data_IF_152208213000
#
_entry.id   IF_152208213000
#
_cell.length_a   1.000
_cell.length_b   1.000
_cell.length_c   1.000
_cell.angle_alpha   90.00
_cell.angle_beta   90.00
_cell.angle_gamma   90.00
#
_symmetry.space_group_name_H-M   'P 1'
#
loop_
_entity.id
_entity.type
_entity.pdbx_description
1 polymer ?
#
# COMPACT_ATOMS: atom_id res chain seq x y z
N UNK A 1 8.95 17.72 1.45
CA UNK A 1 7.52 18.40 1.13
C UNK A 1 6.46 17.72 0.28
N UNK A 2 6.98 16.01 -0.02
CA UNK A 2 5.91 14.86 -0.46
C UNK A 2 5.17 14.01 0.68
N UNK A 3 6.29 13.98 1.63
CA UNK A 3 6.38 13.40 2.91
C UNK A 3 5.05 13.84 3.72
N UNK A 4 5.26 15.10 3.39
CA UNK A 4 4.15 16.24 4.62
C UNK A 4 2.57 15.99 4.09
N UNK A 5 2.75 15.44 3.02
CA UNK A 5 0.68 15.18 2.84
C UNK A 5 0.28 13.91 2.67
N UNK A 6 1.21 12.71 2.81
CA UNK A 6 0.45 11.33 3.09
C UNK A 6 0.57 11.27 4.67
N UNK A 7 1.76 11.76 5.20
CA UNK A 7 1.49 12.30 7.09
C UNK A 7 0.01 13.06 7.19
N UNK A 8 -0.43 14.06 6.70
CA UNK A 8 -1.15 14.83 6.67
C UNK A 8 -2.68 13.90 6.55
N UNK A 9 -2.68 13.02 5.58
CA UNK A 9 -3.47 12.11 5.01
C UNK A 9 -3.80 11.21 5.94
N UNK A 10 -2.44 10.68 6.71
CA UNK A 10 -2.55 9.53 7.70
C UNK A 10 -3.12 10.09 9.45
N UNK A 11 -3.07 11.07 9.59
CA UNK A 11 -3.34 12.34 10.59
C UNK A 11 -4.78 12.96 10.55
N UNK A 12 -5.41 12.63 9.47
CA UNK A 12 -6.55 12.46 9.28
C UNK A 12 -7.65 10.98 9.44
N UNK A 13 -7.11 10.49 9.00
CA UNK A 13 -7.66 9.40 9.10
C UNK A 13 -7.71 8.87 10.58
N UNK A 14 -6.63 8.93 11.08
CA UNK A 14 -6.17 8.86 12.68
C UNK A 14 -7.75 9.76 13.49
N UNK A 15 -7.63 10.70 13.17
CA UNK A 15 -8.56 11.99 13.52
C UNK A 15 -10.16 11.60 13.49
N UNK A 16 -10.57 10.45 12.64
CA UNK A 16 -11.79 10.32 12.15
C UNK A 16 -12.28 9.01 13.09
N UNK A 17 -11.34 7.79 13.30
CA UNK A 17 -11.69 6.71 14.02
C UNK A 17 -11.49 7.14 15.21
N UNK A 18 -10.70 8.00 15.83
CA UNK A 18 -10.82 8.30 17.13
C UNK A 18 -11.86 8.82 17.73
N UNK A 19 -12.94 9.88 16.37
CA UNK A 19 -13.92 10.17 16.67
C UNK A 19 -15.30 9.38 16.92
N UNK A 20 -14.64 8.37 15.76
CA UNK A 20 -15.75 6.94 16.30
C UNK A 20 -16.04 6.67 17.19
N UNK A 21 -14.71 6.41 17.90
CA UNK A 21 -14.51 5.87 19.07
C UNK A 21 -15.02 6.36 20.36
N UNK A 22 -14.85 7.93 20.40
CA UNK A 22 -15.65 8.76 21.03
C UNK A 22 -16.88 8.76 21.32
N UNK A 23 -17.48 8.54 19.66
CA UNK A 23 -19.13 8.55 19.55
C UNK A 23 -19.44 7.78 20.13
N UNK A 24 -18.58 6.17 20.08
CA UNK A 24 -19.37 4.74 20.30
C UNK A 24 -19.15 4.62 22.15
N UNK A 25 -18.54 5.39 22.53
CA UNK A 25 -18.09 5.22 24.26
C UNK A 25 -19.32 6.35 24.39
N UNK A 26 -19.67 7.44 24.27
CA UNK A 26 -20.90 8.06 24.16
C UNK A 26 -22.09 7.37 24.66
N UNK A 27 -22.32 6.66 23.03
CA UNK A 27 -23.06 5.81 23.20
C UNK A 27 -23.70 4.47 24.44
N UNK A 28 -22.61 3.80 24.21
CA UNK A 28 -22.48 3.56 25.55
C UNK A 28 -22.90 3.92 26.97
N UNK A 29 -22.18 5.10 27.24
CA UNK A 29 -23.11 5.63 28.64
C UNK A 29 -24.02 6.30 28.14
N UNK A 30 -24.89 6.93 27.29
CA UNK A 30 -26.37 7.00 27.04
C UNK A 30 -27.41 6.16 27.26
N UNK A 31 -26.77 4.90 27.15
CA UNK A 31 -27.76 3.71 26.96
C UNK A 31 -28.13 3.07 27.89
N UNK A 32 -29.24 2.77 28.06
CA UNK A 32 -29.79 2.15 29.03
C UNK A 32 -30.02 0.13 29.32
N UNK A 33 -30.65 0.12 27.98
CA UNK A 33 -30.10 -1.57 27.72
C UNK A 33 -29.02 -2.60 28.16
N UNK A 34 -28.34 -3.06 28.34
CA UNK A 34 -27.23 -3.67 28.75
C UNK A 34 -27.10 -4.70 27.66
N UNK A 35 -27.42 -4.93 26.79
CA UNK A 35 -26.73 -5.58 25.67
C UNK A 35 -26.30 -4.50 24.55
N UNK A 36 -27.38 -4.00 24.19
CA UNK A 36 -27.23 -2.72 23.25
C UNK A 36 -25.56 -1.20 24.26
N UNK A 37 -25.59 -1.54 25.37
CA UNK A 37 -24.40 -1.21 25.74
C UNK A 37 -23.14 -2.10 25.35
N UNK A 38 -23.37 -3.41 25.52
CA UNK A 38 -22.06 -4.11 25.37
C UNK A 38 -22.24 -4.15 23.87
N UNK A 39 -22.68 -4.06 22.85
CA UNK A 39 -22.36 -3.47 21.15
C UNK A 39 -21.79 -1.97 21.27
N UNK A 40 -22.03 -1.63 21.71
CA UNK A 40 -21.53 0.02 21.72
C UNK A 40 -19.99 0.04 22.14
N UNK A 41 -19.57 -0.72 23.22
CA UNK A 41 -18.74 -1.24 23.93
C UNK A 41 -17.24 -2.09 22.99
N UNK A 42 -17.86 -2.64 22.63
CA UNK A 42 -17.65 -3.66 21.32
C UNK A 42 -16.66 -2.83 20.23
N UNK A 43 -18.19 -1.93 19.76
CA UNK A 43 -17.78 -0.80 18.74
C UNK A 43 -16.94 -0.12 19.04
N UNK A 44 -16.17 0.64 19.81
CA UNK A 44 -15.55 1.54 20.77
C UNK A 44 -13.85 0.80 20.78
N UNK A 45 -13.89 -0.35 20.88
CA UNK A 45 -13.12 -1.25 21.50
C UNK A 45 -12.13 -1.46 19.85
N UNK A 46 -12.90 -2.43 19.00
CA UNK A 46 -12.91 -1.80 17.53
C UNK A 46 -12.36 -0.71 16.99
N UNK A 47 -13.12 0.29 17.17
CA UNK A 47 -12.26 1.41 16.73
C UNK A 47 -10.73 1.62 17.46
N UNK A 48 -10.45 1.42 18.69
CA UNK A 48 -9.33 1.66 19.10
C UNK A 48 -8.36 0.35 18.69
N UNK A 49 -8.72 -0.37 18.34
CA UNK A 49 -7.62 -1.25 17.46
C UNK A 49 -7.40 -0.80 16.34
N UNK A 50 -8.27 -0.27 15.42
CA UNK A 50 -7.74 0.69 14.17
C UNK A 50 -6.59 1.94 14.51
N UNK A 51 -6.94 2.67 15.84
CA UNK A 51 -6.16 3.35 16.01
C UNK A 51 -4.40 3.00 16.35
N UNK A 52 -4.41 1.69 16.64
CA UNK A 52 -3.20 1.27 16.66
C UNK A 52 -2.75 0.87 15.30
N UNK A 53 -3.21 0.80 13.84
CA UNK A 53 -2.80 0.68 12.36
C UNK A 53 -2.22 2.32 12.01
N UNK A 54 -3.18 3.04 12.25
CA UNK A 54 -2.85 4.42 11.86
C UNK A 54 -1.60 5.24 12.41
N UNK A 55 -1.16 4.29 13.39
CA UNK A 55 -0.03 4.86 15.05
C UNK A 55 1.02 4.30 14.24
N UNK A 56 1.30 3.13 13.50
CA UNK A 56 2.04 1.99 13.03
C UNK A 56 2.58 2.81 11.20
N UNK A 57 1.37 3.14 10.48
CA UNK A 57 1.55 3.64 9.35
C UNK A 57 2.21 5.08 9.28
N UNK A 58 1.83 5.78 10.52
CA UNK A 58 2.17 7.32 10.43
C UNK A 58 3.99 7.12 11.32
N UNK A 59 4.28 6.10 11.56
CA UNK A 59 5.88 5.65 12.05
C UNK A 59 6.12 5.48 10.73
N UNK A 60 5.95 4.35 9.92
CA UNK A 60 6.56 3.97 8.63
C UNK A 60 6.99 4.97 8.05
N UNK A 61 5.41 6.13 7.84
CA UNK A 61 5.65 7.28 7.11
C UNK A 61 6.77 8.33 7.28
N UNK A 62 7.03 8.67 8.59
CA UNK A 62 7.71 9.40 9.22
C UNK A 62 9.31 8.92 9.33
N UNK A 63 9.34 7.96 8.60
CA UNK A 63 10.93 7.01 8.23
C UNK A 63 10.78 6.98 7.17
N UNK A 64 10.19 7.04 6.18
CA UNK A 64 10.59 7.20 5.03
C UNK A 64 10.10 5.95 4.07
N UNK A 65 9.47 5.01 4.71
CA UNK A 65 8.88 3.38 4.57
C UNK A 65 7.61 3.11 3.63
N UNK A 66 6.70 4.41 3.52
CA UNK A 66 5.29 4.24 3.15
C UNK A 66 5.80 4.80 1.67
N UNK A 67 5.42 3.43 0.76
CA UNK A 67 5.41 4.25 -0.62
C UNK A 67 4.42 5.33 -0.79
N UNK A 68 4.39 5.58 -2.52
CA UNK A 68 3.43 6.19 -2.57
C UNK A 68 2.01 5.74 -3.14
N UNK A 69 0.82 5.49 -2.16
CA UNK A 69 0.40 4.23 -2.37
C UNK A 69 -0.94 5.09 -2.94
N UNK A 70 -0.89 6.50 -2.73
CA UNK A 70 -1.98 6.94 -3.01
C UNK A 70 -1.92 8.01 -4.59
N UNK A 71 -2.76 7.54 -5.82
CA UNK A 71 -2.57 8.25 -6.93
C UNK A 71 -2.49 9.62 -7.09
N UNK A 72 -3.31 10.48 -6.27
CA UNK A 72 -3.28 11.92 -6.20
C UNK A 72 -4.04 11.89 -4.75
N UNK A 73 -2.36 12.32 -3.52
CA UNK A 73 -2.48 12.59 -2.53
C UNK A 73 -3.24 13.73 -1.35
N UNK A 74 -3.12 15.19 -3.31
CA UNK A 74 -3.84 16.37 -2.84
C UNK A 74 -5.46 16.29 -2.71
N UNK A 75 -6.10 15.60 -3.81
CA UNK A 75 -7.58 15.15 -3.80
C UNK A 75 -7.66 14.53 -2.54
N UNK A 76 -7.29 13.56 -2.36
CA UNK A 76 -7.37 12.74 -1.03
C UNK A 76 -7.57 13.35 0.31
N UNK A 77 -6.52 14.18 0.35
CA UNK A 77 -6.79 15.05 1.53
C UNK A 77 -7.81 15.99 1.87
N UNK A 78 -7.99 16.97 0.89
CA UNK A 78 -9.47 17.50 0.69
C UNK A 78 -10.41 16.75 0.55
N UNK A 79 -10.74 16.03 0.07
CA UNK A 79 -11.66 14.81 0.57
C UNK A 79 -12.08 14.54 2.08
N UNK A 80 -11.07 14.15 2.57
CA UNK A 80 -10.86 13.42 4.27
C UNK A 80 -10.77 14.79 4.88
N UNK A 81 -10.73 16.16 4.79
CA UNK A 81 -10.78 17.15 5.56
C UNK A 81 -12.19 17.46 5.21
N UNK A 82 -12.65 16.94 3.97
CA UNK A 82 -14.42 17.43 4.28
C UNK A 82 -14.81 16.19 5.43
N UNK A 83 -14.39 14.83 5.13
CA UNK A 83 -15.21 14.01 5.38
C UNK A 83 -15.25 14.37 7.23
N UNK A 84 -13.69 14.98 7.49
CA UNK A 84 -13.48 15.10 9.53
C UNK A 84 -14.56 16.13 9.86
N UNK A 85 -14.54 16.99 9.28
CA UNK A 85 -15.60 17.96 9.27
C UNK A 85 -17.35 17.80 9.62
N UNK A 86 -17.67 17.40 8.48
CA UNK A 86 -19.16 16.22 8.40
C UNK A 86 -19.13 15.64 9.98
N UNK A 87 -17.92 14.74 10.34
CA UNK A 87 -17.98 13.86 11.20
C UNK A 87 -17.84 14.94 12.64
N UNK A 88 -17.12 16.00 12.49
CA UNK A 88 -17.76 16.93 13.25
C UNK A 88 -19.18 17.64 14.12
N UNK A 89 -19.93 17.91 12.71
CA UNK A 89 -20.98 18.22 12.78
C UNK A 89 -22.33 16.96 13.27
N UNK A 90 -22.05 15.89 13.07
CA UNK A 90 -22.29 14.83 13.37
C UNK A 90 -22.63 14.30 14.87
N UNK A 91 -21.10 14.45 15.11
CA UNK A 91 -21.01 14.58 17.08
C UNK A 91 -21.89 15.38 17.66
N UNK A 92 -21.48 16.63 16.92
CA UNK A 92 -22.28 17.72 17.62
C UNK A 92 -24.05 17.48 17.65
N UNK A 93 -24.74 17.24 16.49
CA UNK A 93 -25.99 16.82 16.37
C UNK A 93 -26.67 15.69 17.12
N UNK A 94 -25.61 14.63 17.51
CA UNK A 94 -26.13 13.36 18.27
C UNK A 94 -26.30 13.53 19.56
N UNK A 95 -25.95 14.78 20.41
CA UNK A 95 -26.22 15.35 21.66
C UNK A 95 -27.29 15.89 21.70
N UNK A 96 -28.49 16.34 20.98
CA UNK A 96 -29.33 17.16 20.98
C UNK A 96 -30.76 16.21 20.87
N UNK A 97 -30.15 15.21 20.48
CA UNK A 97 -31.43 14.48 20.00
C UNK A 97 -31.68 12.56 20.17
N UNK A 98 -31.62 12.13 21.10
CA UNK A 98 -30.86 10.72 21.77
C UNK A 98 -32.17 9.64 21.27
N UNK A 99 -32.14 9.38 20.10
CA UNK A 99 -32.81 8.13 20.14
C UNK A 99 -31.83 6.87 19.38
N UNK A 100 -32.43 5.77 19.14
CA UNK A 100 -31.34 4.73 19.10
C UNK A 100 -31.55 4.20 17.71
N UNK A 101 -32.39 4.71 16.69
CA UNK A 101 -32.32 5.12 15.58
C UNK A 101 -31.43 6.60 15.31
N UNK A 102 -31.67 6.98 15.99
CA UNK A 102 -30.56 8.01 15.34
C UNK A 102 -28.92 8.04 16.02
N UNK A 103 -28.96 7.01 16.84
CA UNK A 103 -27.53 6.37 17.53
C UNK A 103 -27.30 5.59 16.02
N UNK A 104 -27.70 4.53 15.36
CA UNK A 104 -27.52 3.76 14.53
C UNK A 104 -27.27 4.88 13.18
N UNK A 105 -28.35 5.44 12.79
CA UNK A 105 -27.98 6.64 11.87
C UNK A 105 -26.62 7.70 11.66
N UNK A 106 -26.34 7.85 12.69
CA UNK A 106 -25.30 8.52 13.50
C UNK A 106 -24.14 7.44 12.86
N UNK A 107 -23.90 6.47 13.57
CA UNK A 107 -23.06 5.34 13.39
C UNK A 107 -22.35 4.71 11.94
N UNK A 108 -23.67 4.56 11.12
CA UNK A 108 -23.68 4.74 9.87
C UNK A 108 -22.64 5.46 8.76
N UNK A 109 -23.26 6.89 9.20
CA UNK A 109 -22.28 7.94 8.52
C UNK A 109 -21.12 7.78 8.79
N UNK A 110 -20.53 7.38 10.30
CA UNK A 110 -19.14 7.50 10.40
C UNK A 110 -18.49 6.42 9.97
N UNK A 111 -19.24 5.13 9.56
CA UNK A 111 -18.96 3.92 8.66
C UNK A 111 -18.38 4.19 7.34
N UNK A 112 -20.10 5.12 6.59
CA UNK A 112 -19.45 5.56 5.16
C UNK A 112 -18.32 6.70 4.91
N UNK A 113 -17.90 7.55 5.72
CA UNK A 113 -16.45 7.78 6.13
C UNK A 113 -15.19 7.43 5.95
N UNK A 114 -15.22 6.02 6.80
CA UNK A 114 -14.38 5.13 6.76
C UNK A 114 -14.10 4.52 5.07
N UNK A 115 -15.02 4.50 4.46
CA UNK A 115 -15.26 3.71 3.03
C UNK A 115 -14.21 4.45 2.38
N UNK A 116 -13.41 5.52 2.47
CA UNK A 116 -13.19 6.54 1.67
C UNK A 116 -11.99 5.00 0.99
N UNK A 117 -11.53 4.88 -0.51
CA UNK A 117 -11.04 3.78 -0.68
C UNK A 117 -9.20 4.28 -0.85
N UNK A 118 -8.86 5.51 -0.38
CA UNK A 118 -7.67 5.44 0.42
C UNK A 118 -7.13 4.92 1.57
N UNK A 119 -8.54 4.51 2.39
CA UNK A 119 -8.11 3.74 3.70
C UNK A 119 -8.61 2.51 3.17
N UNK A 120 -9.06 2.56 2.24
CA UNK A 120 -8.40 0.52 1.99
C UNK A 120 -7.26 0.21 1.63
N UNK A 121 -6.40 0.94 0.55
CA UNK A 121 -5.22 0.87 0.06
C UNK A 121 -4.41 1.15 1.07
N UNK A 122 -4.37 2.22 2.12
CA UNK A 122 -3.83 2.18 3.69
C UNK A 122 -3.83 0.94 4.92
N UNK A 123 -4.83 0.26 4.62
CA UNK A 123 -5.08 -0.82 5.38
C UNK A 123 -4.52 -2.23 5.03
N UNK A 124 -4.83 -2.24 3.54
CA UNK A 124 -4.54 -3.04 2.74
C UNK A 124 -2.54 -3.30 2.94
N UNK A 125 -1.74 -2.12 2.65
CA UNK A 125 -0.37 -2.01 3.18
C UNK A 125 0.06 -2.25 4.24
N UNK A 126 -0.75 -2.55 5.19
CA UNK A 126 -0.58 -2.58 6.40
C UNK A 126 -0.71 -4.35 6.43
N UNK A 127 -1.52 -4.84 6.30
CA UNK A 127 -2.15 -6.64 5.92
C UNK A 127 -0.83 -7.04 5.80
N UNK A 128 -0.57 -6.37 4.35
CA UNK A 128 0.73 -6.97 3.26
C UNK A 128 2.11 -7.04 4.10
N UNK A 129 2.56 -5.85 4.98
CA UNK A 129 3.61 -5.73 5.69
C UNK A 129 3.77 -6.29 7.26
N UNK A 130 2.47 -6.54 7.27
CA UNK A 130 2.79 -7.18 9.06
C UNK A 130 1.27 -8.13 9.00
N UNK A 131 1.74 -9.16 8.95
CA UNK A 131 0.66 -10.45 8.80
C UNK A 131 -0.20 -10.88 10.26
N UNK A 132 0.39 -10.23 10.88
CA UNK A 132 0.12 -10.43 12.48
C UNK A 132 -1.05 -9.59 12.78
N UNK A 133 -1.18 -8.46 11.53
CA UNK A 133 -2.32 -7.34 12.04
C UNK A 133 -3.11 -7.16 10.36
N UNK A 134 -4.64 -8.05 10.20
CA UNK A 134 -5.21 -8.20 9.83
C UNK A 134 -6.42 -6.44 10.13
N UNK A 135 -6.62 -5.21 9.07
CA UNK A 135 -7.20 -4.12 9.48
C UNK A 135 -8.33 -4.38 8.76
N UNK A 136 -8.26 -5.19 7.87
CA UNK A 136 -9.44 -5.34 6.33
C UNK A 136 -10.44 -6.39 7.20
N UNK A 137 -9.48 -7.64 7.51
CA UNK A 137 -10.77 -8.75 8.32
C UNK A 137 -10.97 -8.27 9.70
N UNK A 138 -10.65 -7.12 10.51
CA UNK A 138 -11.17 -6.80 11.46
C UNK A 138 -12.52 -5.79 11.18
N UNK A 139 -12.22 -4.80 9.91
CA UNK A 139 -13.15 -3.98 9.52
C UNK A 139 -14.27 -4.74 9.02
N UNK A 140 -14.46 -5.99 8.23
CA UNK A 140 -15.58 -6.80 7.32
C UNK A 140 -16.18 -7.61 8.91
N UNK A 141 -15.50 -7.41 10.25
CA UNK A 141 -16.60 -8.04 10.83
C UNK A 141 -17.17 -6.84 11.56
N UNK A 142 -16.29 -5.99 11.77
CA UNK A 142 -16.78 -4.62 12.10
C UNK A 142 -18.18 -4.38 11.69
N UNK A 143 -18.34 -4.33 9.90
CA UNK A 143 -19.29 -3.78 9.43
C UNK A 143 -20.61 -4.76 9.72
N UNK A 144 -20.40 -5.90 9.80
CA UNK A 144 -21.36 -7.34 9.85
C UNK A 144 -21.91 -7.36 10.98
N UNK A 145 -20.95 -6.79 12.32
CA UNK A 145 -21.68 -6.91 13.49
C UNK A 145 -22.66 -5.62 13.89
N UNK A 146 -22.24 -4.17 13.04
CA UNK A 146 -23.04 -3.20 13.28
C UNK A 146 -24.63 -3.83 12.43
N UNK A 147 -24.38 -4.16 10.96
CA UNK A 147 -26.14 -4.65 10.58
C UNK A 147 -26.78 -5.25 11.48
N UNK A 148 -25.90 -6.59 11.91
CA UNK A 148 -26.88 -7.66 13.15
C UNK A 148 -26.96 -6.79 14.12
N UNK A 149 -26.96 -6.31 14.46
CA UNK A 149 -26.87 -5.51 16.02
C UNK A 149 -28.32 -4.38 15.55
N UNK A 150 -28.70 -3.66 14.79
CA UNK A 150 -29.49 -2.39 14.14
C UNK A 150 -30.55 -3.62 14.32
N UNK A 151 -30.64 -4.85 13.36
CA UNK A 151 -31.45 -5.56 12.87
C UNK A 151 -32.15 -6.04 14.21
N UNK A 152 -31.29 -6.46 15.40
CA UNK A 152 -31.60 -7.54 16.71
C UNK A 152 -32.36 -6.09 17.45
N UNK A 153 -31.70 -5.32 17.70
CA UNK A 153 -32.02 -4.28 18.31
C UNK A 153 -33.64 -3.19 17.62
N UNK A 154 -33.87 -3.26 16.83
CA UNK A 154 -35.26 -3.14 15.92
C UNK A 154 -35.44 -1.24 15.72
N UNK A 155 -34.32 -1.20 15.36
CA UNK A 155 -33.65 -0.02 14.52
C UNK A 155 -33.44 0.10 13.29
N UNK A 156 -33.70 -1.10 12.36
CA UNK A 156 -33.88 -1.40 11.23
C UNK A 156 -34.94 -1.09 10.62
N UNK A 157 -34.85 0.03 9.72
CA UNK A 157 -36.00 0.38 8.25
C UNK A 157 -35.62 0.23 7.30
N UNK A 158 -36.30 -0.24 6.00
CA UNK A 158 -36.15 -0.20 4.69
C UNK A 158 -34.41 0.42 4.22
N UNK A 159 -34.92 1.19 4.86
CA UNK A 159 -33.75 2.93 4.03
C UNK A 159 -32.51 2.52 4.57
N UNK A 160 -32.28 2.02 6.16
CA UNK A 160 -31.65 1.50 6.62
C UNK A 160 -30.54 0.26 6.76
N UNK A 161 -31.61 -0.75 6.36
CA UNK A 161 -30.72 -2.26 5.70
C UNK A 161 -30.24 -1.78 4.35
N UNK A 162 -30.78 -1.00 3.36
CA UNK A 162 -30.25 -0.84 2.21
C UNK A 162 -29.20 0.14 2.37
N UNK A 163 -28.57 1.16 3.37
CA UNK A 163 -27.98 2.04 3.47
C UNK A 163 -26.81 0.55 4.15
N UNK A 164 -27.07 -0.34 5.04
CA UNK A 164 -26.49 -1.41 5.27
C UNK A 164 -25.60 -2.30 4.40
N UNK A 165 -26.14 -2.58 3.78
CA UNK A 165 -25.83 -3.65 2.71
C UNK A 165 -24.95 -2.75 1.11
N UNK A 166 -25.73 -1.11 1.38
CA UNK A 166 -24.43 -0.64 0.07
C UNK A 166 -23.21 -0.12 0.77
N UNK A 167 -23.15 0.01 2.53
CA UNK A 167 -21.49 0.08 2.89
C UNK A 167 -21.13 -0.83 2.35
N UNK A 168 -21.34 -2.53 2.95
CA UNK A 168 -20.87 -3.63 3.09
C UNK A 168 -20.38 -4.19 1.71
N UNK A 169 -21.20 -3.73 0.46
CA UNK A 169 -20.91 -3.61 -0.89
C UNK A 169 -19.93 -2.94 -1.62
N UNK A 170 -20.12 -1.44 -1.21
CA UNK A 170 -18.83 -0.81 -1.23
C UNK A 170 -17.18 -0.78 -0.57
N UNK A 171 -17.61 -1.38 0.38
CA UNK A 171 -16.12 -1.88 1.09
C UNK A 171 -15.54 -2.86 0.28
N UNK A 172 -16.58 -3.85 0.09
CA UNK A 172 -16.10 -5.46 -0.67
C UNK A 172 -15.79 -4.89 -2.36
N UNK A 173 -15.95 -3.90 -2.86
CA UNK A 173 -15.99 -3.47 -3.89
C UNK A 173 -14.37 -2.60 -4.17
N UNK A 174 -14.07 -1.59 -2.94
CA UNK A 174 -13.06 -1.02 -2.64
C UNK A 174 -12.29 -1.79 -2.72
N UNK A 175 -12.08 -3.09 -1.67
CA UNK A 175 -11.07 -4.40 -1.57
C UNK A 175 -10.85 -5.28 -3.23
N UNK A 176 -11.31 -5.04 -3.78
CA UNK A 176 -11.35 -6.08 -4.91
C UNK A 176 -10.67 -4.77 -6.06
N UNK A 177 -10.91 -3.51 -5.97
CA UNK A 177 -10.11 -2.83 -6.72
C UNK A 177 -8.70 -2.35 -6.44
N UNK A 178 -8.39 -2.52 -4.89
CA UNK A 178 -6.83 -2.38 -4.29
C UNK A 178 -6.21 -3.76 -4.67
N UNK A 179 -7.00 -5.17 -4.59
CA UNK A 179 -6.47 -6.40 -5.23
C UNK A 179 -5.71 -6.25 -6.39
N UNK A 180 -7.03 -5.74 -7.35
CA UNK A 180 -6.65 -5.80 -9.11
C UNK A 180 -5.63 -4.71 -9.52
N UNK A 181 -5.31 -3.73 -8.97
CA UNK A 181 -4.46 -2.15 -9.03
C UNK A 181 -3.19 -3.09 -8.46
N UNK A 182 -2.68 -4.08 -8.54
CA UNK A 182 -1.45 -4.74 -7.93
C UNK A 182 -0.22 -4.38 -9.17
N UNK A 183 -0.81 -4.25 -10.38
CA UNK A 183 -0.42 -4.01 -11.41
C UNK A 183 0.15 -2.70 -11.98
N UNK A 184 0.94 -2.32 -12.90
CA UNK A 184 1.19 -0.98 -13.97
C UNK A 184 0.54 -1.64 -15.30
N UNK A 185 -0.08 -0.30 -15.52
CA UNK A 185 -0.88 -0.83 -16.46
C UNK A 185 -0.61 -0.20 -17.79
N UNK A 186 0.79 0.20 -17.44
CA UNK A 186 1.77 0.12 -18.59
C UNK A 186 2.42 -0.89 -19.14
N UNK A 187 3.16 -1.41 -18.21
CA UNK A 187 4.14 -2.06 -18.62
C UNK A 187 3.57 -3.79 -17.97
N UNK A 188 2.62 -3.67 -17.46
CA UNK A 188 2.32 -5.55 -16.88
C UNK A 188 3.37 -6.02 -15.64
N UNK A 189 4.22 -5.11 -15.10
CA UNK A 189 4.77 -5.17 -14.19
C UNK A 189 4.05 -4.87 -12.83
N UNK A 190 4.62 -5.66 -11.93
CA UNK A 190 4.35 -5.39 -10.64
C UNK A 190 4.17 -3.52 -10.21
N UNK A 191 3.24 -2.70 -10.08
CA UNK A 191 3.47 -1.42 -9.70
C UNK A 191 3.68 -1.61 -7.94
N UNK A 192 4.51 -0.58 -7.38
CA UNK A 192 5.22 -0.20 -6.60
C UNK A 192 4.27 -1.15 -5.08
N UNK A 193 3.29 -0.81 -5.09
CA UNK A 193 1.93 -1.52 -3.88
C UNK A 193 2.22 -2.91 -4.63
N UNK A 194 1.98 -3.66 -5.23
CA UNK A 194 2.05 -4.91 -5.28
C UNK A 194 3.08 -5.90 -5.29
N UNK A 195 4.07 -4.97 -5.80
CA UNK A 195 5.74 -5.37 -5.75
C UNK A 195 5.58 -5.53 -3.58
N UNK A 196 5.63 -4.39 -2.97
CA UNK A 196 5.75 -4.30 -1.07
C UNK A 196 4.81 -6.04 -1.51
N UNK A 197 3.43 -6.16 -1.57
CA UNK A 197 3.03 -7.15 -1.36
C UNK A 197 2.94 -8.58 -0.83
N UNK A 198 4.09 -8.62 -2.46
CA UNK A 198 4.26 -10.06 -2.96
C UNK A 198 6.18 -10.21 -1.64
N UNK A 199 6.63 -9.19 -1.67
CA UNK A 199 7.96 -8.75 -1.80
C UNK A 199 8.15 -9.39 0.36
N UNK A 200 7.15 -8.86 0.63
CA UNK A 200 6.90 -8.97 2.25
C UNK A 200 6.73 -10.92 3.01
N UNK A 201 5.81 -11.44 1.54
CA UNK A 201 5.87 -12.77 2.13
C UNK A 201 6.35 -13.87 1.73
N UNK A 202 7.44 -13.04 0.32
CA UNK A 202 8.57 -14.02 0.09
C UNK A 202 9.81 -13.65 1.10
N UNK A 203 10.56 -12.76 1.54
CA UNK A 203 11.46 -12.37 2.21
C UNK A 203 10.55 -12.92 3.40
N UNK A 204 9.83 -13.63 4.35
CA UNK A 204 9.11 -14.40 5.07
C UNK A 204 9.68 -15.53 5.10
N UNK A 205 9.66 -15.96 3.71
CA UNK A 205 9.77 -17.59 3.07
C UNK A 205 11.46 -17.35 3.22
N UNK A 206 11.81 -16.51 2.58
CA UNK A 206 13.83 -16.88 2.45
C UNK A 206 14.50 -16.60 3.75
N UNK A 207 13.08 -15.72 4.73
CA UNK A 207 14.09 -15.92 6.42
C UNK A 207 14.05 -17.28 6.88
N UNK A 208 12.56 -17.82 6.64
CA UNK A 208 12.40 -19.26 6.98
C UNK A 208 13.38 -20.55 6.76
N UNK A 209 13.56 -20.44 5.42
CA UNK A 209 14.66 -21.38 4.49
C UNK A 209 15.70 -20.92 4.62
N UNK A 210 16.63 -20.40 5.14
CA UNK A 210 17.83 -19.43 5.00
C UNK A 210 18.32 -19.09 3.75
N UNK A 211 17.32 -18.52 2.61
CA UNK A 211 17.91 -18.87 1.03
C UNK A 211 18.55 -16.97 1.44
N UNK A 212 19.49 -17.01 -0.08
CA UNK A 212 19.87 -16.01 -0.32
C UNK A 212 18.92 -15.16 -1.30
N UNK A 213 18.76 -14.28 -0.89
CA UNK A 213 18.12 -13.46 -1.45
C UNK A 213 18.34 -12.04 -2.25
N UNK A 214 17.93 -11.59 -3.31
CA UNK A 214 18.48 -10.17 -4.26
C UNK A 214 17.82 -9.01 -4.19
N UNK A 215 18.47 -7.88 -4.04
CA UNK A 215 17.59 -6.54 -4.65
C UNK A 215 18.50 -6.36 -5.72
N UNK A 216 17.38 -5.89 -6.64
CA UNK A 216 18.42 -5.26 -7.92
C UNK A 216 17.48 -4.06 -8.15
N UNK A 217 17.70 -2.60 -8.73
CA UNK A 217 17.67 -1.47 -8.95
C UNK A 217 18.05 -1.13 -10.00
N UNK A 218 17.29 -0.82 -11.41
CA UNK A 218 17.51 -0.84 -12.35
C UNK A 218 16.72 0.56 -13.07
N UNK A 219 17.54 1.25 -13.44
CA UNK A 219 17.04 2.81 -14.33
C UNK A 219 17.30 2.61 -16.09
N UNK A 220 16.64 3.38 -16.64
CA UNK A 220 16.64 3.37 -18.10
C UNK A 220 17.60 4.76 -18.55
N UNK A 221 18.41 4.54 -18.79
CA UNK A 221 19.63 5.39 -19.23
C UNK A 221 19.11 6.58 -20.05
N UNK A 222 19.24 7.70 -20.04
CA UNK A 222 18.98 8.91 -20.42
C UNK A 222 17.18 8.56 -20.67
N UNK A 223 16.52 8.29 -20.10
CA UNK A 223 15.04 8.16 -20.19
C UNK A 223 14.52 9.77 -20.89
N UNK A 224 14.17 10.54 -19.90
CA UNK A 224 14.29 11.66 -19.87
C UNK A 224 14.37 12.32 -21.80
N UNK A 225 15.81 12.12 -22.30
CA UNK A 225 15.94 12.52 -23.80
C UNK A 225 15.58 11.46 -24.86
N UNK A 226 14.93 10.11 -24.21
CA UNK A 226 13.93 9.68 -24.98
C UNK A 226 12.49 10.13 -25.73
N UNK A 227 12.03 10.49 -24.28
CA UNK A 227 11.17 11.37 -24.22
C UNK A 227 10.82 12.80 -24.55
N UNK A 228 11.50 13.70 -24.68
CA UNK A 228 12.27 15.00 -25.60
C UNK A 228 12.38 14.94 -27.06
N UNK A 229 12.93 13.58 -27.35
CA UNK A 229 13.32 13.70 -28.41
C UNK A 229 12.33 12.36 -29.73
N UNK A 230 11.92 11.58 -28.90
CA UNK A 230 11.06 10.60 -30.03
C UNK A 230 9.63 10.91 -28.93
N UNK A 231 9.13 11.84 -27.95
CA UNK A 231 7.93 12.09 -27.57
C UNK A 231 7.47 11.02 -26.25
N UNK A 232 6.56 11.10 -25.84
CA UNK A 232 5.75 10.37 -24.51
C UNK A 232 5.33 8.88 -24.92
N UNK A 233 4.86 8.86 -25.87
CA UNK A 233 4.49 7.44 -26.72
C UNK A 233 5.43 6.51 -27.54
N UNK A 234 6.76 7.12 -27.26
CA UNK A 234 7.89 6.02 -27.61
C UNK A 234 8.50 6.15 -26.27
N UNK A 235 8.48 6.97 -25.30
CA UNK A 235 9.10 6.55 -23.82
C UNK A 235 8.29 5.35 -23.38
N UNK A 236 6.97 5.28 -23.49
CA UNK A 236 5.73 4.20 -23.35
C UNK A 236 6.05 3.27 -23.99
N UNK A 237 6.59 2.86 -25.08
CA UNK A 237 7.25 1.93 -25.91
C UNK A 237 8.38 0.96 -25.10
N UNK A 238 9.06 1.75 -25.20
CA UNK A 238 10.69 1.66 -24.50
C UNK A 238 10.57 0.75 -23.11
N UNK A 239 9.64 1.54 -22.36
CA UNK A 239 9.23 0.82 -20.56
C UNK A 239 8.90 -0.49 -20.74
N UNK A 240 7.64 -0.57 -21.89
CA UNK A 240 6.84 -1.47 -22.49
C UNK A 240 8.29 -2.88 -22.54
N UNK A 241 8.76 -2.40 -23.52
CA UNK A 241 10.11 -3.34 -24.08
C UNK A 241 11.10 -3.92 -22.98
N UNK A 242 11.43 -3.05 -22.18
CA UNK A 242 11.85 -3.13 -21.25
C UNK A 242 11.94 -4.08 -19.95
N UNK A 243 10.77 -3.65 -19.90
CA UNK A 243 9.63 -4.56 -18.88
C UNK A 243 8.95 -6.00 -18.90
N UNK A 244 8.91 -6.12 -20.77
CA UNK A 244 8.62 -7.63 -20.78
C UNK A 244 10.13 -7.89 -20.79
N UNK A 245 10.81 -7.44 -21.35
CA UNK A 245 12.56 -7.98 -21.18
C UNK A 245 12.63 -8.58 -20.30
N UNK A 246 12.89 -7.67 -18.95
CA UNK A 246 13.11 -8.03 -17.58
C UNK A 246 12.49 -9.55 -16.93
N UNK A 247 11.28 -9.58 -17.46
CA UNK A 247 9.95 -10.48 -16.66
C UNK A 247 10.54 -11.66 -17.58
N UNK A 248 10.80 -11.64 -18.53
CA UNK A 248 10.70 -13.30 -19.30
C UNK A 248 12.07 -13.56 -18.96
N UNK A 249 13.11 -13.00 -18.23
CA UNK A 249 14.59 -13.56 -18.22
C UNK A 249 14.50 -13.44 -16.26
N UNK A 250 13.58 -12.85 -15.64
CA UNK A 250 13.48 -13.30 -14.02
C UNK A 250 12.56 -14.91 -14.33
N UNK A 251 12.59 -15.76 -12.91
CA UNK A 251 11.96 -16.75 -12.47
C UNK A 251 10.28 -16.14 -12.19
N UNK A 252 9.49 -17.04 -12.42
CA UNK A 252 7.83 -16.70 -11.79
C UNK A 252 7.96 -16.54 -10.65
N UNK A 253 9.07 -16.99 -9.64
CA UNK A 253 9.19 -16.99 -7.84
C UNK A 253 9.22 -15.70 -7.93
N UNK A 254 10.43 -14.43 -8.66
CA UNK A 254 11.11 -13.64 -8.42
C UNK A 254 9.81 -12.33 -9.18
N UNK A 255 10.44 -11.38 -8.39
CA UNK A 255 9.47 -9.92 -8.18
C UNK A 255 9.83 -9.66 -9.34
N UNK A 256 9.11 -8.51 -10.45
CA UNK A 256 9.78 -7.19 -11.38
C UNK A 256 8.73 -6.25 -10.72
N UNK A 257 9.53 -5.30 -10.37
CA UNK A 257 8.33 -3.90 -10.24
C UNK A 257 8.69 -3.03 -10.92
N UNK A 258 7.66 -2.16 -11.33
CA UNK A 258 7.88 -0.58 -12.00
C UNK A 258 7.52 0.78 -10.25
N UNK A 259 9.10 0.68 -10.11
CA UNK A 259 8.97 1.82 -8.58
C UNK A 259 9.19 3.11 -8.90
N UNK A 260 9.61 3.75 -10.10
CA UNK A 260 9.08 4.92 -10.30
C UNK A 260 9.12 5.22 -12.22
N UNK A 261 9.18 6.53 -12.35
CA UNK A 261 8.85 6.45 -13.87
C UNK A 261 9.76 5.53 -14.52
N UNK A 262 10.96 5.71 -14.74
CA UNK A 262 11.69 5.05 -15.38
C UNK A 262 12.31 3.86 -14.46
N UNK A 263 12.38 3.36 -13.48
CA UNK A 263 12.92 2.90 -12.50
C UNK A 263 12.34 1.43 -12.12
N UNK A 264 12.94 0.47 -12.37
CA UNK A 264 12.60 -0.86 -12.04
C UNK A 264 13.20 -1.63 -10.76
N UNK A 265 12.53 -2.30 -9.90
CA UNK A 265 12.84 -3.08 -8.63
C UNK A 265 12.71 -4.76 -9.36
N UNK A 266 13.66 -5.48 -8.65
CA UNK A 266 13.58 -6.85 -8.62
C UNK A 266 14.10 -7.75 -7.41
N UNK A 267 13.27 -8.61 -6.92
CA UNK A 267 13.39 -8.78 -5.85
C UNK A 267 13.49 -10.87 -6.83
N UNK A 268 14.90 -11.35 -6.05
CA UNK A 268 15.27 -12.53 -6.30
C UNK A 268 15.19 -13.58 -5.47
N UNK A 269 14.54 -14.40 -5.44
CA UNK A 269 14.09 -15.04 -4.11
C UNK A 269 14.79 -16.43 -3.48
N UNK A 270 15.30 -16.65 -4.29
CA UNK A 270 16.67 -17.64 -4.22
C UNK A 270 17.41 -17.46 -4.91
N UNK A 271 18.88 -17.39 -4.85
CA UNK A 271 19.94 -16.80 -5.66
C UNK A 271 21.39 -17.75 -5.26
N UNK A 272 22.24 -18.24 -6.00
CA UNK A 272 23.51 -18.27 -5.49
C UNK A 272 24.27 -17.06 -5.67
N UNK A 273 25.17 -16.26 -4.72
CA UNK A 273 25.30 -15.09 -4.63
C UNK A 273 26.42 -15.14 -5.75
N UNK A 274 27.06 -15.70 -5.66
CA UNK A 274 27.96 -16.15 -6.64
C UNK A 274 27.20 -15.58 -8.52
N UNK A 275 26.05 -15.83 -9.12
CA UNK A 275 25.69 -15.95 -10.16
C UNK A 275 25.11 -14.15 -10.28
N UNK A 276 25.06 -13.44 -9.23
CA UNK A 276 24.20 -11.67 -9.01
C UNK A 276 24.89 -11.59 -10.25
N UNK A 277 25.75 -11.07 -10.31
CA UNK A 277 26.81 -10.58 -11.24
C UNK A 277 26.20 -11.00 -12.79
N UNK A 278 26.50 -12.53 -12.99
CA UNK A 278 26.30 -12.93 -14.27
C UNK A 278 24.92 -12.68 -14.90
N UNK A 279 24.02 -12.54 -13.64
CA UNK A 279 22.70 -11.93 -14.41
C UNK A 279 22.48 -10.31 -14.30
N UNK A 280 23.12 -9.60 -13.60
CA UNK A 280 22.55 -8.50 -13.69
C UNK A 280 23.47 -8.06 -14.97
N UNK A 281 24.59 -8.91 -15.52
CA UNK A 281 25.23 -8.16 -16.72
C UNK A 281 24.26 -8.75 -17.91
N UNK A 282 23.64 -10.28 -17.78
CA UNK A 282 22.91 -10.67 -18.67
C UNK A 282 21.38 -9.64 -19.22
N UNK A 283 20.72 -9.15 -18.09
CA UNK A 283 19.66 -8.54 -18.43
C UNK A 283 20.64 -6.90 -18.61
N UNK A 284 21.33 -6.57 -18.78
CA UNK A 284 21.99 -4.85 -19.00
C UNK A 284 22.43 -5.68 -20.57
N UNK A 285 22.84 -6.10 -20.81
CA UNK A 285 23.31 -6.42 -22.45
C UNK A 285 22.20 -7.11 -22.99
N UNK A 286 21.25 -7.34 -22.47
CA UNK A 286 19.78 -7.76 -23.30
C UNK A 286 19.34 -6.93 -23.68
N UNK A 287 18.64 -5.95 -22.18
CA UNK A 287 18.48 -4.65 -22.66
C UNK A 287 19.17 -3.94 -23.74
N UNK A 288 19.97 -3.31 -23.92
CA UNK A 288 21.50 -2.76 -24.80
C UNK A 288 21.66 -3.64 -26.52
N UNK A 289 21.32 -5.36 -26.51
CA UNK A 289 21.15 -5.98 -27.65
C UNK A 289 19.47 -5.37 -28.11
N UNK A 290 18.38 -6.23 -27.32
CA UNK A 290 17.14 -5.98 -28.21
C UNK A 290 16.37 -4.98 -28.20
N UNK A 291 17.20 -3.96 -27.85
CA UNK A 291 16.43 -2.15 -28.15
C UNK A 291 16.85 -1.64 -29.42
N UNK A 292 18.07 -2.36 -29.59
CA UNK A 292 18.88 -1.65 -31.26
C UNK A 292 17.85 -1.21 -32.27
N UNK A 293 17.12 -2.21 -32.44
CA UNK A 293 16.25 -2.14 -33.54
C UNK A 293 14.83 -1.11 -33.86
N UNK A 294 14.48 -0.43 -32.25
CA UNK A 294 13.66 0.29 -32.43
C UNK A 294 14.21 1.56 -32.10
N UNK A 295 14.04 1.94 -30.34
CA UNK A 295 14.53 3.03 -29.80
C UNK A 295 15.83 2.31 -28.90
N UNK A 296 17.16 2.87 -29.45
CA UNK A 296 17.96 1.85 -28.84
C UNK A 296 18.52 2.79 -26.70
N UNK A 297 18.53 1.66 -26.09
CA UNK A 297 18.58 2.68 -24.43
C UNK A 297 19.41 1.29 -24.14
N UNK A 298 20.18 1.72 -22.90
CA UNK A 298 20.91 1.14 -22.00
C UNK A 298 20.07 1.00 -20.53
N UNK A 299 20.53 0.50 -19.35
CA UNK A 299 20.07 0.36 -18.06
C UNK A 299 21.43 0.47 -17.04
N UNK A 300 21.05 1.13 -16.32
CA UNK A 300 22.27 1.39 -15.15
C UNK A 300 21.35 0.31 -13.96
N UNK A 301 22.34 -0.76 -13.24
CA UNK A 301 21.82 -1.61 -12.25
C UNK A 301 22.70 -1.33 -10.87
N UNK A 302 22.29 -1.10 -10.04
CA UNK A 302 22.68 -1.42 -8.72
C UNK A 302 22.25 -3.06 -8.10
N UNK A 303 23.23 -3.54 -7.78
CA UNK A 303 22.44 -4.76 -6.56
C UNK A 303 23.28 -5.06 -5.23
N UNK A 304 22.38 -5.82 -4.68
CA UNK A 304 22.64 -6.71 -2.80
C UNK A 304 22.06 -7.77 -3.29
N UNK A 305 23.47 -8.50 -2.41
CA UNK A 305 22.52 -9.96 -1.94
C UNK A 305 22.98 -10.27 -0.28
N UNK A 306 21.80 -11.00 -0.19
CA UNK A 306 21.76 -11.19 1.78
C UNK A 306 21.31 -12.37 1.94
N UNK A 307 21.59 -13.33 3.15
CA UNK A 307 20.28 -13.93 3.24
C UNK A 307 20.02 -13.78 4.73
N UNK A 308 18.74 -13.35 4.89
CA UNK A 308 17.79 -12.71 5.81
C UNK A 308 18.33 -13.74 7.47
N UNK A 309 18.76 -12.71 8.75
CA UNK A 309 19.01 -13.25 9.90
C UNK A 309 17.85 -13.10 10.55
N UNK A 310 17.25 -11.96 11.08
CA UNK A 310 15.65 -11.62 11.87
C UNK A 310 15.36 -10.24 11.21
N UNK A 311 14.04 -10.08 11.39
CA UNK A 311 13.31 -9.19 11.04
C UNK A 311 13.13 -8.58 9.48
N UNK A 312 12.32 -9.28 8.43
CA UNK A 312 13.44 -9.20 7.18
C UNK A 312 12.75 -8.22 6.68
N UNK A 313 11.53 -7.60 7.09
CA UNK A 313 11.59 -6.23 6.63
C UNK A 313 12.77 -5.33 6.58
N UNK A 314 12.97 -4.98 8.00
CA UNK A 314 13.81 -4.11 8.07
C UNK A 314 15.23 -4.16 7.61
N UNK A 315 15.84 -5.71 7.21
CA UNK A 315 16.72 -5.66 6.24
C UNK A 315 16.69 -5.72 5.08
N UNK A 316 15.34 -5.50 4.67
CA UNK A 316 15.18 -5.78 3.05
C UNK A 316 15.10 -4.17 2.59
N UNK A 317 14.65 -3.29 3.61
CA UNK A 317 14.68 -1.90 3.24
C UNK A 317 16.15 -1.38 2.96
N UNK A 318 16.86 -1.89 4.11
CA UNK A 318 18.62 -1.90 3.97
C UNK A 318 19.01 -2.06 2.52
N UNK A 319 18.68 -3.41 2.04
CA UNK A 319 19.01 -3.82 0.89
C UNK A 319 18.88 -2.83 -0.34
N UNK A 320 17.40 -2.35 -0.16
CA UNK A 320 17.10 -1.92 -1.14
C UNK A 320 17.78 0.25 -1.17
N UNK A 321 18.12 0.42 0.24
CA UNK A 321 18.75 1.15 0.09
C UNK A 321 20.26 1.52 -0.73
N UNK A 322 20.68 0.37 0.02
CA UNK A 322 22.09 0.01 -0.82
C UNK A 322 22.09 -0.80 -2.42
N UNK A 323 21.32 -1.27 -2.99
CA UNK A 323 21.49 -1.36 -4.28
C UNK A 323 20.76 0.16 -4.59
N UNK A 324 19.87 0.95 -3.99
CA UNK A 324 20.00 2.35 -4.87
C UNK A 324 21.17 3.11 -4.69
N UNK A 325 22.00 2.99 -4.12
CA UNK A 325 23.26 3.54 -3.84
C UNK A 325 24.51 2.87 -4.71
N UNK A 326 24.36 1.82 -5.12
CA UNK A 326 25.04 0.93 -6.41
C UNK A 326 24.41 1.54 -7.50
N UNK A 327 23.47 1.53 -7.79
CA UNK A 327 22.54 2.38 -8.80
C UNK A 327 23.09 3.69 -9.54
N UNK A 328 23.51 4.64 -8.23
CA UNK A 328 23.69 6.06 -7.78
C UNK A 328 25.25 5.61 -8.29
N UNK A 329 26.12 4.86 -8.03
CA UNK A 329 26.72 5.01 -8.94
C UNK A 329 27.80 4.15 -10.24
N UNK A 330 26.51 2.98 -10.66
CA UNK A 330 26.59 3.08 -11.79
C UNK A 330 26.18 4.38 -13.08
N UNK A 331 25.42 4.99 -12.23
CA UNK A 331 24.85 6.60 -13.25
C UNK A 331 26.25 7.53 -13.42
N UNK A 332 26.68 7.62 -12.20
CA UNK A 332 27.99 8.46 -11.88
C UNK A 332 29.18 7.86 -12.77
N UNK A 333 29.54 6.65 -12.87
CA UNK A 333 30.77 5.93 -13.49
C UNK A 333 30.30 5.66 -14.87
N UNK A 334 28.93 6.46 -15.37
CA UNK A 334 29.09 6.74 -17.02
C UNK A 334 28.10 5.82 -17.62
N UNK A 335 27.16 5.17 -16.92
CA UNK A 335 26.21 4.65 -16.96
C UNK A 335 26.05 3.24 -17.98
N UNK A 336 25.35 2.62 -18.45
CA UNK A 336 25.09 1.23 -18.94
C UNK A 336 25.95 0.52 -18.24
N UNK A 337 25.78 -0.05 -17.34
CA UNK A 337 27.20 -0.90 -15.89
C UNK A 337 26.29 -1.40 -15.02
N UNK A 338 27.02 -2.30 -14.46
CA UNK A 338 26.42 -3.07 -13.05
C UNK A 338 27.19 -2.82 -11.60
N UNK A 339 26.80 -2.28 -10.84
CA UNK A 339 27.58 -1.75 -9.72
C UNK A 339 26.49 -2.97 -8.70
N UNK A 340 27.62 -3.71 -7.90
CA UNK A 340 27.33 -4.40 -6.98
C UNK A 340 27.55 -4.28 -5.58
N UNK A 341 27.12 -4.11 -4.22
CA UNK A 341 27.27 -3.71 -3.21
C UNK A 341 28.45 -5.30 -2.59
N UNK A 342 29.39 -4.93 -2.09
CA UNK A 342 30.31 -6.16 -1.63
C UNK A 342 29.58 -6.62 -0.32
N UNK A 343 29.00 -7.73 -0.34
CA UNK A 343 28.54 -7.81 1.61
C UNK A 343 29.62 -8.28 1.54
N UNK A 344 29.73 -7.64 3.23
CA UNK A 344 30.59 -7.50 4.01
C UNK A 344 30.11 -8.60 5.05
#
# INVERSE_FOLDING_TARGET
MKDDITVGIIKLCLAIDRKASEIYHYLFQAGDDTELKAFWAKMATEEEAHLAYWKELLRMARRGFLPQVLADPVKVRDELENANRKVDALVQMSRQNPSLTNAFLLAYRLEFYVLHPAIAQLFHFIKVTNDAMSPEDTYDKHISSFIEAMNRFGASTPELELLGETIQKLWHENKQLVEQSSLDPLTGLYNRFGFYKFLTLLTHLALRNKFHVAIIMIDIDHFKKVNDTHGHQAGDRVLRSVGQLLQKNTRSSDLVGRFGGEEIIVFLSSLDPRHLGKLCEKLRSMVETETKQDIPVTISIGAVSRVFEKKPEEETEKMIGEADRCLYRAKDGGRNRVEISSST
#
